data_IF_790124328225
#
_entry.id   IF_790124328225
#
_cell.length_a   1.000
_cell.length_b   1.000
_cell.length_c   1.000
_cell.angle_alpha   90.00
_cell.angle_beta   90.00
_cell.angle_gamma   90.00
#
_symmetry.space_group_name_H-M   'P 1'
#
loop_
_entity.id
_entity.type
_entity.pdbx_description
1 polymer ?
#
# COMPACT_ATOMS: atom_id res chain seq x y z
N UNK A 1 -1.31 2.43 -13.55
CA UNK A 1 -2.74 2.84 -13.13
C UNK A 1 -2.31 2.63 -11.46
N UNK A 2 -1.73 2.04 -10.79
CA UNK A 2 -1.94 2.33 -8.95
C UNK A 2 -1.32 3.84 -8.95
N UNK A 3 -0.24 4.36 -9.48
CA UNK A 3 -0.12 5.96 -8.99
C UNK A 3 -0.93 6.48 -9.03
N UNK A 4 -2.02 6.94 -10.63
CA UNK A 4 -2.96 7.93 -11.04
C UNK A 4 -4.26 7.38 -9.99
N UNK A 5 -4.43 5.86 -9.41
CA UNK A 5 -5.82 5.81 -8.66
C UNK A 5 -5.71 6.82 -7.34
N UNK A 6 -4.22 6.06 -7.15
CA UNK A 6 -3.80 6.74 -5.28
C UNK A 6 -2.86 8.26 -5.47
N UNK A 7 -2.73 9.20 -6.35
CA UNK A 7 -2.13 10.43 -6.86
C UNK A 7 -1.24 10.30 -6.00
N UNK A 8 0.14 9.17 -6.16
CA UNK A 8 0.90 8.93 -5.04
C UNK A 8 2.23 10.30 -6.37
N UNK A 9 3.05 10.19 -5.42
CA UNK A 9 4.49 10.05 -5.93
C UNK A 9 5.24 9.01 -6.76
N UNK A 10 5.67 9.23 -8.03
CA UNK A 10 6.84 8.50 -8.52
C UNK A 10 7.92 7.30 -7.60
N UNK A 11 8.10 7.78 -6.60
CA UNK A 11 9.13 7.56 -5.51
C UNK A 11 8.64 6.37 -4.44
N UNK A 12 7.05 6.28 -5.07
CA UNK A 12 6.36 5.64 -4.04
C UNK A 12 7.06 3.85 -4.30
N UNK A 13 7.12 3.34 -3.22
CA UNK A 13 7.49 1.54 -3.45
C UNK A 13 6.16 0.84 -4.07
N UNK A 14 6.22 0.07 -5.51
CA UNK A 14 5.41 -1.05 -6.45
C UNK A 14 4.31 -1.47 -5.06
N UNK A 15 5.36 -2.12 -4.15
CA UNK A 15 4.58 -2.84 -3.35
C UNK A 15 3.59 -2.03 -2.45
N UNK A 16 3.56 -1.22 -1.83
CA UNK A 16 2.95 -0.41 -1.19
C UNK A 16 1.83 0.50 -1.74
N UNK A 17 2.09 0.82 -3.05
CA UNK A 17 1.25 1.38 -3.96
C UNK A 17 0.28 -0.14 -4.59
N UNK A 18 0.49 -0.76 -4.61
CA UNK A 18 -0.83 -1.94 -4.95
C UNK A 18 -1.45 -2.04 -3.91
N UNK A 19 -0.99 -2.46 -3.13
CA UNK A 19 -2.09 -2.75 -1.53
C UNK A 19 -2.64 -1.18 -1.41
N UNK A 20 -2.08 0.04 -1.38
CA UNK A 20 -3.24 1.24 -1.03
C UNK A 20 -4.42 1.24 -2.75
N UNK A 21 -3.87 0.76 -3.76
CA UNK A 21 -4.53 0.79 -4.69
C UNK A 21 -5.75 -0.39 -4.42
N UNK A 22 -5.78 -1.09 -3.95
CA UNK A 22 -6.66 -2.71 -4.12
C UNK A 22 -5.89 -3.24 -4.90
N UNK A 23 -5.04 -3.07 -5.78
CA UNK A 23 -5.10 -3.47 -6.73
C UNK A 23 -4.18 -5.69 -6.61
N UNK A 24 -4.06 -6.12 -6.93
CA UNK A 24 -3.78 -7.80 -7.00
C UNK A 24 -2.38 -7.28 -8.32
N UNK A 25 -1.14 -7.33 -7.43
CA UNK A 25 -0.17 -7.39 -8.44
C UNK A 25 -0.02 -8.21 -9.96
N UNK A 26 0.59 -7.70 -10.76
CA UNK A 26 0.13 -8.45 -12.25
C UNK A 26 1.29 -9.90 -12.50
N UNK A 27 1.92 -10.49 -11.51
CA UNK A 27 2.28 -11.43 -11.15
C UNK A 27 1.53 -12.41 -10.96
N UNK A 28 0.66 -11.83 -9.98
CA UNK A 28 -0.35 -12.81 -9.02
C UNK A 28 -1.39 -12.93 -10.02
N UNK A 29 -1.78 -12.14 -10.77
CA UNK A 29 -3.51 -11.73 -11.95
C UNK A 29 -2.85 -12.99 -13.10
N UNK A 30 -1.87 -12.82 -13.16
CA UNK A 30 -1.58 -13.72 -14.70
C UNK A 30 -0.81 -15.33 -13.96
N UNK A 31 -0.30 -15.41 -12.97
CA UNK A 31 -0.51 -16.79 -12.33
C UNK A 31 -2.07 -17.48 -12.11
N UNK A 32 -3.15 -16.48 -11.32
CA UNK A 32 -4.39 -16.91 -11.36
C UNK A 32 -4.76 -17.15 -12.84
N UNK A 33 -4.89 -16.81 -13.66
CA UNK A 33 -5.34 -17.01 -14.87
C UNK A 33 -4.56 -18.14 -15.72
N UNK A 34 -3.48 -18.57 -15.42
CA UNK A 34 -2.69 -19.60 -15.78
C UNK A 34 -3.37 -20.93 -15.44
N UNK A 35 -2.99 -20.51 -14.13
CA UNK A 35 -3.68 -22.04 -12.90
C UNK A 35 -5.66 -22.07 -13.53
N UNK A 36 -6.01 -20.95 -13.88
CA UNK A 36 -7.28 -21.55 -14.27
C UNK A 36 -7.25 -22.06 -15.84
N UNK A 37 -6.59 -21.49 -16.70
CA UNK A 37 -6.39 -21.90 -18.14
C UNK A 37 -6.52 -23.62 -17.79
N UNK A 38 -5.90 -23.95 -17.46
CA UNK A 38 -5.35 -25.39 -17.33
C UNK A 38 -6.64 -26.29 -16.26
N UNK A 39 -7.65 -25.66 -15.70
CA UNK A 39 -8.37 -26.48 -15.24
C UNK A 39 -9.22 -27.16 -16.36
N UNK A 40 -10.03 -28.31 -16.30
CA UNK A 40 -11.13 -28.98 -16.79
C UNK A 40 -12.15 -28.32 -17.11
N UNK A 41 -12.85 -28.08 -15.77
CA UNK A 41 -13.80 -27.14 -16.09
C UNK A 41 -13.87 -26.35 -14.95
N UNK A 42 -14.55 -24.48 -15.62
CA UNK A 42 -13.91 -23.84 -14.47
C UNK A 42 -15.55 -23.03 -13.75
N UNK A 43 -15.67 -23.64 -12.53
CA UNK A 43 -16.92 -22.80 -11.74
C UNK A 43 -16.56 -21.98 -10.87
N UNK A 44 -17.72 -21.34 -10.73
CA UNK A 44 -17.33 -20.01 -9.37
C UNK A 44 -16.45 -20.49 -8.29
N UNK A 45 -16.89 -21.77 -7.81
CA UNK A 45 -16.20 -22.67 -6.74
C UNK A 45 -14.26 -22.41 -6.98
N UNK A 46 -13.97 -22.70 -8.38
CA UNK A 46 -12.75 -23.23 -8.44
C UNK A 46 -12.08 -21.97 -8.53
N UNK A 47 -13.15 -20.59 -9.07
CA UNK A 47 -12.32 -19.52 -9.48
C UNK A 47 -12.26 -18.54 -7.89
N UNK A 48 -13.09 -19.09 -6.77
CA UNK A 48 -13.39 -18.33 -5.72
C UNK A 48 -11.89 -18.72 -4.80
N UNK A 49 -11.53 -20.14 -5.14
CA UNK A 49 -10.08 -20.98 -4.24
C UNK A 49 -9.19 -20.32 -5.13
N UNK A 50 -9.53 -20.39 -6.06
CA UNK A 50 -7.89 -19.55 -6.91
C UNK A 50 -7.67 -18.19 -6.55
N UNK A 51 -8.72 -17.54 -6.44
CA UNK A 51 -8.59 -16.17 -5.84
C UNK A 51 -8.18 -16.14 -4.43
N UNK A 52 -8.41 -16.83 -3.64
CA UNK A 52 -8.18 -16.95 -2.21
C UNK A 52 -6.56 -17.55 -2.03
N UNK A 53 -6.16 -18.09 -2.89
CA UNK A 53 -4.52 -18.75 -2.82
C UNK A 53 -3.91 -17.35 -3.42
N UNK A 54 -4.46 -16.59 -4.38
CA UNK A 54 -3.89 -15.63 -5.07
C UNK A 54 -3.57 -14.56 -3.79
N UNK A 55 -4.77 -13.78 -2.80
CA UNK A 55 -4.32 -13.65 -1.43
C UNK A 55 -3.69 -13.70 -0.57
N UNK A 56 -3.64 -15.03 -0.22
CA UNK A 56 -2.82 -15.58 0.67
C UNK A 56 -1.01 -15.50 -0.05
N UNK A 57 -0.65 -15.83 -1.06
CA UNK A 57 0.63 -15.90 -2.00
C UNK A 57 0.98 -14.32 -1.69
N UNK A 58 -0.06 -13.39 -2.18
CA UNK A 58 0.57 -11.77 -2.13
C UNK A 58 0.24 -11.69 -0.68
N UNK A 59 -0.54 -11.59 0.54
CA UNK A 59 0.09 -12.17 1.57
C UNK A 59 1.38 -12.08 2.15
N UNK A 60 1.24 -12.80 1.80
CA UNK A 60 2.94 -13.98 2.15
C UNK A 60 4.13 -12.46 1.69
N UNK A 61 3.91 -12.17 0.48
CA UNK A 61 4.98 -11.17 -0.25
C UNK A 61 4.99 -10.17 0.71
N UNK A 62 3.90 -9.33 0.86
CA UNK A 62 3.39 -8.36 1.39
C UNK A 62 4.29 -8.77 3.14
N UNK A 63 4.41 -9.55 3.62
CA UNK A 63 4.68 -10.18 4.93
C UNK A 63 5.85 -10.03 4.70
N UNK A 64 6.67 -10.23 3.91
CA UNK A 64 7.97 -10.54 3.68
C UNK A 64 8.63 -8.93 2.86
N UNK A 65 7.94 -8.47 2.42
CA UNK A 65 8.79 -7.00 2.11
C UNK A 65 9.60 -6.17 2.97
N UNK A 66 10.45 -5.80 2.23
CA UNK A 66 11.49 -4.95 2.72
C UNK A 66 10.67 -2.99 2.72
N UNK A 67 10.22 -3.49 1.91
CA UNK A 67 9.75 -1.70 1.66
C UNK A 67 8.14 -1.55 1.93
N UNK A 68 7.68 -0.06 2.25
CA UNK A 68 6.38 0.02 2.28
C UNK A 68 6.37 -0.32 4.00
N UNK A 69 6.79 -0.52 5.24
CA UNK A 69 6.80 -0.93 6.41
C UNK A 69 6.37 -0.23 6.89
N UNK A 70 5.72 1.45 6.76
CA UNK A 70 5.12 2.50 7.37
C UNK A 70 3.63 1.48 6.97
N UNK A 71 3.09 1.82 5.19
CA UNK A 71 1.70 0.75 5.10
C UNK A 71 1.15 -0.86 5.96
N UNK A 72 2.45 -1.50 5.70
CA UNK A 72 2.20 -2.83 6.31
C UNK A 72 1.60 -2.67 7.71
N UNK A 73 2.17 -1.51 8.66
CA UNK A 73 1.79 -1.11 10.40
C UNK A 73 0.21 -1.22 10.07
N UNK A 74 -0.58 -0.27 9.15
CA UNK A 74 -1.57 0.33 9.35
C UNK A 74 -2.13 -0.90 8.00
N UNK A 75 -1.90 -1.83 7.25
CA UNK A 75 -2.74 -2.06 6.41
C UNK A 75 -2.20 -3.49 6.60
N UNK A 76 -2.68 -4.58 7.21
CA UNK A 76 -1.97 -5.87 8.35
C UNK A 76 -2.39 -6.53 6.85
N UNK A 77 -3.65 -7.20 6.53
CA UNK A 77 -4.72 -7.70 5.56
C UNK A 77 -4.78 -7.44 4.40
N UNK A 78 -4.10 -7.75 3.37
CA UNK A 78 -4.37 -7.05 1.97
C UNK A 78 -5.71 -7.67 1.49
N UNK A 79 -6.25 -8.86 1.57
CA UNK A 79 -8.07 -9.19 1.44
C UNK A 79 -8.75 -8.56 1.92
N UNK A 80 -8.82 -8.00 3.40
CA UNK A 80 -9.64 -7.44 3.97
C UNK A 80 -9.64 -5.50 3.57
N UNK A 81 -8.74 -5.42 3.11
CA UNK A 81 -8.73 -3.74 2.47
C UNK A 81 -8.43 -3.71 1.52
N UNK A 82 -8.63 -4.82 0.19
CA UNK A 82 -9.25 -4.96 -0.96
C UNK A 82 -10.65 -4.66 -1.10
N UNK A 83 -11.19 -6.01 -0.32
CA UNK A 83 -12.57 -6.23 -0.21
C UNK A 83 -13.56 -5.39 0.34
N UNK A 84 -12.83 -3.78 1.17
CA UNK A 84 -13.57 -3.18 1.87
C UNK A 84 -14.39 -2.59 0.98
N UNK A 85 -15.53 -2.30 1.53
CA UNK A 85 -17.02 -1.35 0.93
C UNK A 85 -16.82 0.40 1.35
N UNK A 86 -15.75 0.66 2.05
CA UNK A 86 -15.95 2.27 2.10
C UNK A 86 -14.67 2.72 2.27
N UNK A 87 -14.47 3.71 2.60
CA UNK A 87 -12.64 4.83 2.65
C UNK A 87 -11.91 4.73 1.41
N UNK A 88 -12.49 5.13 0.58
CA UNK A 88 -11.56 5.78 -1.20
C UNK A 88 -10.35 6.02 -0.83
N UNK A 89 -9.11 5.70 -1.28
CA UNK A 89 -8.08 6.07 -1.75
C UNK A 89 -7.88 7.05 -2.13
N UNK A 90 -7.65 8.89 -1.90
CA UNK A 90 -7.72 10.17 -2.42
C UNK A 90 -6.19 10.44 -1.92
N UNK A 91 -5.91 11.45 -2.37
CA UNK A 91 -4.13 12.47 -2.45
C UNK A 91 -3.74 12.31 -0.98
N UNK A 92 -4.91 12.71 -0.17
CA UNK A 92 -4.79 12.51 1.47
C UNK A 92 -4.19 11.31 2.20
N UNK A 93 -5.16 10.67 1.89
CA UNK A 93 -5.62 9.64 3.04
C UNK A 93 -4.35 8.27 1.93
N UNK A 94 -3.84 8.90 0.81
CA UNK A 94 -3.03 8.15 0.49
C UNK A 94 -1.48 8.36 0.61
N UNK A 95 -1.73 9.92 0.89
CA UNK A 95 -0.20 10.29 1.73
C UNK A 95 0.22 9.61 2.79
N UNK A 96 -0.63 9.83 3.85
CA UNK A 96 -1.20 9.32 4.99
C UNK A 96 -0.44 7.71 4.64
N UNK A 97 -1.35 6.95 4.30
CA UNK A 97 -0.74 5.02 3.97
C UNK A 97 0.69 4.79 3.63
N UNK A 98 0.97 5.83 2.83
CA UNK A 98 2.20 6.06 2.27
C UNK A 98 3.35 5.77 3.03
N UNK A 99 2.77 7.21 4.46
CA UNK A 99 4.22 8.07 4.23
C UNK A 99 4.87 9.01 3.34
N UNK A 100 4.37 8.84 2.11
CA UNK A 100 5.11 9.56 0.79
C UNK A 100 4.40 10.62 0.73
N UNK A 101 4.06 11.54 2.09
CA UNK A 101 3.36 13.07 1.90
C UNK A 101 4.52 14.10 1.68
N UNK A 102 3.81 15.35 2.26
CA UNK A 102 4.65 16.54 1.91
C UNK A 102 4.68 16.59 3.78
N UNK A 103 5.54 15.90 4.40
CA UNK A 103 6.13 15.38 5.58
C UNK A 103 7.57 15.74 5.58
N UNK A 104 7.92 16.67 6.66
CA UNK A 104 9.45 17.21 6.51
C UNK A 104 10.71 15.46 6.94
N UNK A 105 10.69 15.55 7.64
CA UNK A 105 11.39 13.83 7.54
C UNK A 105 11.63 13.97 5.99
N UNK A 106 9.90 13.57 4.81
CA UNK A 106 10.12 13.08 3.70
C UNK A 106 11.03 14.02 2.70
N UNK A 107 10.76 15.00 2.88
CA UNK A 107 11.34 16.39 2.09
C UNK A 107 12.61 16.41 2.14
N UNK A 108 12.78 16.30 3.73
CA UNK A 108 14.56 16.50 4.02
C UNK A 108 15.18 15.08 2.92
N UNK A 109 14.72 13.99 3.30
CA UNK A 109 15.25 12.88 2.88
C UNK A 109 15.45 13.26 1.48
N UNK A 110 14.77 13.43 0.65
CA UNK A 110 14.63 14.07 -0.94
C UNK A 110 15.72 15.46 -0.88
N UNK A 111 16.42 16.09 0.19
CA UNK A 111 17.28 17.32 0.06
C UNK A 111 16.17 18.47 -0.31
N UNK A 112 14.76 18.95 -0.05
CA UNK A 112 14.40 19.64 -0.91
C UNK A 112 14.46 20.70 0.47
N UNK A 113 14.31 20.53 1.46
CA UNK A 113 14.37 21.06 2.59
C UNK A 113 15.55 21.06 3.73
N UNK A 114 16.34 21.92 4.69
CA UNK A 114 17.48 21.27 5.13
C UNK A 114 17.38 20.63 6.45
N UNK A 115 16.13 19.96 6.89
CA UNK A 115 16.24 19.79 8.71
C UNK A 115 14.56 19.13 8.37
N UNK A 116 13.94 17.18 8.64
CA UNK A 116 13.24 16.86 9.03
C UNK A 116 12.01 17.04 10.27
N UNK A 117 12.37 18.10 11.05
CA UNK A 117 11.53 18.09 12.26
C UNK A 117 10.58 18.83 11.91
N UNK A 118 9.37 18.65 13.19
CA UNK A 118 8.53 19.04 12.70
C UNK A 118 8.20 20.68 13.49
N UNK A 119 7.42 21.42 12.97
CA UNK A 119 7.36 22.78 13.55
C UNK A 119 6.90 23.27 14.60
N UNK A 120 6.30 22.16 15.30
CA UNK A 120 5.75 22.64 16.32
C UNK A 120 6.11 22.28 17.59
N UNK A 121 7.38 21.07 17.49
CA UNK A 121 7.73 20.40 18.91
C UNK A 121 9.29 19.62 18.25
N UNK A 122 9.84 20.50 17.17
CA UNK A 122 10.92 19.71 16.82
C UNK A 122 11.58 18.30 17.36
N UNK A 123 10.32 17.37 16.98
CA UNK A 123 10.69 15.85 17.10
C UNK A 123 10.76 15.56 15.27
N UNK A 124 10.85 14.43 14.75
CA UNK A 124 10.90 13.74 13.70
C UNK A 124 9.58 14.17 12.86
N UNK A 125 9.02 15.22 11.72
CA UNK A 125 8.13 14.92 10.92
C UNK A 125 7.95 13.76 10.14
N UNK A 126 7.41 12.41 10.16
CA UNK A 126 6.75 11.67 9.74
C UNK A 126 5.43 11.24 9.76
N UNK A 127 5.17 10.32 9.29
CA UNK A 127 3.35 10.52 8.93
C UNK A 127 2.96 10.11 10.17
N UNK A 128 3.31 9.05 11.45
CA UNK A 128 3.29 8.37 12.61
C UNK A 128 3.26 10.03 13.49
N UNK A 129 4.45 10.70 13.53
CA UNK A 129 4.15 11.70 14.63
C UNK A 129 3.07 12.99 14.23
N UNK A 130 2.53 13.30 12.64
CA UNK A 130 2.18 14.53 12.74
C UNK A 130 0.64 14.19 12.85
N UNK A 131 0.27 12.76 12.70
CA UNK A 131 -0.91 12.49 12.93
C UNK A 131 -1.20 11.57 14.77
N UNK A 132 -0.23 11.11 15.07
CA UNK A 132 -0.78 10.55 16.39
C UNK A 132 0.08 10.93 17.57
N UNK A 133 1.18 11.58 17.11
CA UNK A 133 2.07 12.27 18.50
C UNK A 133 2.24 13.63 18.82
N UNK A 134 2.21 14.39 17.47
CA UNK A 134 2.32 15.95 17.52
C UNK A 134 1.36 16.33 18.40
N UNK A 135 1.46 17.78 19.23
CA UNK A 135 1.19 18.03 20.78
C UNK A 135 0.17 19.25 20.28
N UNK A 136 -0.13 19.00 19.17
CA UNK A 136 -1.25 20.73 17.95
C UNK A 136 -1.72 20.97 19.14
#
# INVERSE_FOLDING_TARGET
>A
MALSICSVYRTISTDAVLVIAGLIPLHFAAEEKRELYVKAEINDEVKNHQRRDTYQIWQEEWDTSDKGRWTRKLIHNVEDWTSRKHGDVDYYITQFLSEHGVFMDFLHRIKKIPNGNCMYCDEIDNAEHTLFCCPR
#
